data_IF_360900385575
#
_entry.id   IF_360900385575
#
_cell.length_a   1.000
_cell.length_b   1.000
_cell.length_c   1.000
_cell.angle_alpha   90.00
_cell.angle_beta   90.00
_cell.angle_gamma   90.00
#
_symmetry.space_group_name_H-M   'P 1'
#
loop_
_entity.id
_entity.type
_entity.pdbx_description
1 polymer ?
2 non-polymer ?
3 water ?
#
# COMPACT_ATOMS: atom_id res chain seq x y z
N UNK A 15 -3.21 0.67 20.14
CA UNK A 15 -4.43 -0.28 19.79
C UNK A 15 -4.98 -0.87 18.39
N UNK A 16 -6.20 -0.45 18.01
CA UNK A 16 -6.46 -0.21 16.59
C UNK A 16 -5.35 0.69 16.06
N UNK A 17 -4.76 1.53 16.93
CA UNK A 17 -3.60 2.31 16.53
C UNK A 17 -2.37 1.42 16.27
N UNK A 18 -2.11 0.41 17.08
CA UNK A 18 -0.94 -0.40 16.78
C UNK A 18 -1.07 -1.17 15.43
N UNK A 19 -2.20 -1.89 15.32
CA UNK A 19 -2.58 -2.64 14.12
C UNK A 19 -2.54 -1.76 12.86
N UNK A 20 -3.05 -0.53 12.95
CA UNK A 20 -3.14 0.39 11.83
C UNK A 20 -1.72 0.84 11.48
N UNK A 21 -0.89 1.10 12.49
CA UNK A 21 0.52 1.41 12.21
C UNK A 21 1.23 0.26 11.44
N UNK A 22 1.03 -0.96 11.88
CA UNK A 22 1.72 -2.10 11.28
C UNK A 22 1.25 -2.32 9.83
N UNK A 23 -0.04 -2.17 9.60
CA UNK A 23 -0.67 -2.33 8.30
C UNK A 23 -0.04 -1.26 7.37
N UNK A 24 -0.06 0.00 7.84
CA UNK A 24 0.54 1.12 7.11
C UNK A 24 1.99 0.97 6.88
N UNK A 25 2.69 0.29 7.77
CA UNK A 25 4.08 -0.01 7.46
C UNK A 25 4.27 -1.01 6.29
N UNK A 26 3.39 -2.02 6.18
CA UNK A 26 3.37 -2.86 4.99
C UNK A 26 3.07 -2.06 3.74
N UNK A 27 2.08 -1.20 3.80
CA UNK A 27 1.69 -0.36 2.69
C UNK A 27 2.94 0.45 2.23
N UNK A 28 3.66 1.08 3.18
CA UNK A 28 4.87 1.83 2.86
C UNK A 28 5.91 0.99 2.17
N UNK A 29 6.11 -0.25 2.67
CA UNK A 29 7.07 -1.15 2.06
C UNK A 29 6.69 -1.49 0.62
N UNK A 30 5.43 -1.61 0.34
CA UNK A 30 4.99 -1.84 -1.03
C UNK A 30 5.16 -0.65 -1.96
N UNK A 31 4.93 0.55 -1.46
CA UNK A 31 5.23 1.80 -2.26
C UNK A 31 6.66 1.82 -2.58
N UNK A 32 7.46 1.44 -1.61
CA UNK A 32 8.91 1.45 -1.77
C UNK A 32 9.38 0.47 -2.77
N UNK A 33 8.85 -0.75 -2.69
CA UNK A 33 9.14 -1.79 -3.68
C UNK A 33 8.69 -1.39 -5.05
N UNK A 34 7.54 -0.77 -5.17
CA UNK A 34 7.05 -0.41 -6.47
C UNK A 34 7.96 0.74 -7.02
N UNK A 35 8.45 1.60 -6.14
CA UNK A 35 9.20 2.79 -6.59
C UNK A 35 10.58 2.34 -7.09
N UNK A 36 11.14 1.37 -6.37
CA UNK A 36 12.37 0.71 -6.76
C UNK A 36 12.26 0.14 -8.17
N UNK A 37 11.12 -0.38 -8.53
CA UNK A 37 10.96 -0.91 -9.87
C UNK A 37 10.62 0.18 -10.95
N UNK A 38 10.71 1.47 -10.60
CA UNK A 38 10.49 2.59 -11.53
C UNK A 38 9.03 2.62 -12.10
N UNK A 39 8.07 2.18 -11.31
CA UNK A 39 6.69 2.23 -11.64
C UNK A 39 5.93 3.29 -10.89
N UNK A 40 6.51 3.85 -9.81
CA UNK A 40 5.82 4.85 -9.01
C UNK A 40 6.09 6.25 -9.60
N UNK A 41 5.03 6.96 -9.92
CA UNK A 41 5.14 8.24 -10.60
C UNK A 41 5.52 9.33 -9.65
N UNK A 42 5.74 10.51 -10.14
CA UNK A 42 6.33 11.53 -9.23
C UNK A 42 5.41 11.95 -8.10
N UNK A 43 4.15 12.22 -8.33
CA UNK A 43 3.27 12.51 -7.19
C UNK A 43 3.15 11.25 -6.25
N UNK A 44 3.29 10.08 -6.84
CA UNK A 44 3.29 8.85 -6.00
C UNK A 44 4.47 8.78 -5.08
N UNK A 45 5.64 9.13 -5.58
CA UNK A 45 6.83 9.19 -4.74
C UNK A 45 6.72 10.33 -3.65
N UNK A 46 6.09 11.46 -3.97
CA UNK A 46 5.80 12.51 -2.92
C UNK A 46 4.94 11.84 -1.85
N UNK A 47 3.92 11.12 -2.32
CA UNK A 47 3.00 10.40 -1.39
C UNK A 47 3.80 9.44 -0.51
N UNK A 48 4.70 8.66 -1.12
CA UNK A 48 5.54 7.76 -0.34
C UNK A 48 6.35 8.54 0.72
N UNK A 49 6.95 9.66 0.33
CA UNK A 49 7.70 10.45 1.32
C UNK A 49 6.81 10.95 2.43
N UNK A 50 5.60 11.41 2.15
CA UNK A 50 4.73 11.87 3.24
C UNK A 50 4.41 10.71 4.19
N UNK A 51 4.06 9.59 3.58
CA UNK A 51 3.72 8.44 4.41
C UNK A 51 4.87 8.03 5.29
N UNK A 52 6.07 7.89 4.77
CA UNK A 52 7.24 7.47 5.55
C UNK A 52 7.46 8.45 6.78
N UNK A 53 7.47 9.74 6.54
CA UNK A 53 7.68 10.76 7.60
C UNK A 53 6.55 10.62 8.63
N UNK A 54 5.32 10.51 8.17
CA UNK A 54 4.18 10.40 9.07
C UNK A 54 4.22 9.11 9.92
N UNK A 55 4.52 7.99 9.29
CA UNK A 55 4.61 6.76 10.09
C UNK A 55 5.81 6.78 11.05
N UNK A 56 6.93 7.36 10.64
CA UNK A 56 8.06 7.52 11.55
C UNK A 56 7.68 8.25 12.86
N UNK A 57 7.03 9.40 12.72
CA UNK A 57 6.51 10.17 13.87
C UNK A 57 5.43 9.40 14.66
N UNK A 58 4.58 8.67 13.96
CA UNK A 58 3.55 7.88 14.65
C UNK A 58 4.17 6.69 15.40
N UNK A 59 5.22 6.11 14.86
CA UNK A 59 5.92 5.02 15.50
C UNK A 59 6.69 5.51 16.72
N UNK A 60 7.25 6.71 16.66
CA UNK A 60 8.04 7.22 17.77
C UNK A 60 7.11 7.41 18.98
N UNK A 61 5.98 8.06 18.73
CA UNK A 61 4.99 8.35 19.73
C UNK A 61 4.33 7.15 20.35
N UNK A 62 4.00 6.14 19.53
CA UNK A 62 3.36 4.96 20.05
C UNK A 62 4.30 4.18 20.90
N UNK A 63 5.56 4.14 20.48
CA UNK A 63 6.56 3.34 21.13
C UNK A 63 6.95 3.97 22.45
N UNK A 64 6.84 5.30 22.52
CA UNK A 64 7.25 6.04 23.73
C UNK A 64 6.24 5.84 24.86
N UNK A 65 5.07 5.34 24.53
CA UNK A 65 4.00 5.19 25.52
C UNK A 65 3.80 3.75 25.95
N UNK A 66 4.78 2.90 25.63
CA UNK A 66 4.69 1.48 25.97
C UNK A 66 5.99 1.06 26.68
N UNK A 67 5.94 -0.06 27.41
CA UNK A 67 7.17 -0.59 28.01
C UNK A 67 8.20 -0.89 26.94
N UNK A 68 9.47 -1.00 27.36
CA UNK A 68 10.57 -1.39 26.48
C UNK A 68 10.24 -2.58 25.55
N UNK A 69 9.70 -3.67 26.11
CA UNK A 69 9.47 -4.90 25.35
C UNK A 69 8.24 -4.89 24.41
N UNK A 70 7.42 -3.83 24.46
CA UNK A 70 6.30 -3.65 23.53
C UNK A 70 6.64 -2.49 22.55
N UNK A 71 7.90 -2.42 22.16
CA UNK A 71 8.37 -1.42 21.19
C UNK A 71 8.96 -2.14 20.00
N UNK A 72 8.68 -1.58 18.84
CA UNK A 72 9.02 -2.18 17.56
C UNK A 72 9.45 -1.06 16.60
N UNK A 73 10.61 -1.22 16.01
CA UNK A 73 11.06 -0.39 14.92
C UNK A 73 10.17 -0.42 13.66
N UNK A 74 10.36 0.58 12.82
CA UNK A 74 9.73 0.62 11.52
C UNK A 74 9.95 -0.66 10.74
N UNK A 75 11.19 -1.17 10.74
CA UNK A 75 11.59 -2.38 10.02
C UNK A 75 10.82 -3.67 10.36
N UNK A 76 10.74 -3.94 11.67
CA UNK A 76 9.96 -5.03 12.19
C UNK A 76 8.51 -4.86 11.82
N UNK A 77 8.02 -3.64 11.94
CA UNK A 77 6.65 -3.37 11.66
C UNK A 77 6.30 -3.60 10.17
N UNK A 78 7.23 -3.29 9.28
CA UNK A 78 7.04 -3.49 7.83
C UNK A 78 6.83 -4.95 7.59
N UNK A 79 7.63 -5.79 8.23
CA UNK A 79 7.46 -7.22 8.03
C UNK A 79 6.06 -7.72 8.49
N UNK A 80 5.57 -7.17 9.61
CA UNK A 80 4.23 -7.45 10.11
C UNK A 80 3.16 -7.03 9.11
N UNK A 81 3.24 -5.82 8.57
CA UNK A 81 2.26 -5.32 7.61
C UNK A 81 2.30 -6.06 6.24
N UNK A 82 3.45 -6.49 5.81
CA UNK A 82 3.56 -7.23 4.55
C UNK A 82 2.78 -8.57 4.70
N UNK A 83 2.93 -9.17 5.90
CA UNK A 83 2.25 -10.42 6.21
C UNK A 83 0.75 -10.23 6.24
N UNK A 84 0.28 -9.18 6.91
CA UNK A 84 -1.12 -8.76 6.95
C UNK A 84 -1.60 -8.58 5.55
N UNK A 85 -0.88 -7.85 4.69
CA UNK A 85 -1.34 -7.64 3.33
C UNK A 85 -1.52 -8.99 2.58
N UNK A 86 -0.57 -9.90 2.74
CA UNK A 86 -0.65 -11.19 2.05
C UNK A 86 -1.96 -11.94 2.42
N UNK A 87 -2.21 -11.98 3.71
CA UNK A 87 -3.39 -12.63 4.31
C UNK A 87 -4.70 -12.04 3.76
N UNK A 88 -4.80 -10.71 3.79
CA UNK A 88 -5.93 -10.01 3.26
C UNK A 88 -6.15 -10.23 1.77
N UNK A 89 -5.07 -10.42 1.00
CA UNK A 89 -5.18 -10.67 -0.45
C UNK A 89 -5.20 -12.16 -0.74
N UNK A 90 -5.33 -12.97 0.29
CA UNK A 90 -5.42 -14.41 0.10
C UNK A 90 -4.13 -14.99 -0.56
N UNK A 91 -2.97 -14.55 -0.12
CA UNK A 91 -1.71 -15.04 -0.66
C UNK A 91 -0.97 -15.68 0.52
N UNK A 92 -0.09 -16.62 0.21
CA UNK A 92 0.73 -17.23 1.23
C UNK A 92 1.40 -16.18 2.13
N UNK A 93 1.26 -16.28 3.42
CA UNK A 93 1.81 -15.23 4.26
C UNK A 93 3.33 -15.25 4.46
N UNK A 94 4.08 -16.22 3.92
CA UNK A 94 5.46 -16.36 4.30
C UNK A 94 6.30 -15.26 3.67
N UNK A 95 7.31 -14.77 4.41
CA UNK A 95 8.25 -13.75 3.85
C UNK A 95 8.92 -14.28 2.63
N UNK A 96 9.22 -13.43 1.66
CA UNK A 96 10.16 -13.81 0.62
C UNK A 96 9.55 -14.72 -0.43
N UNK A 97 10.37 -15.07 -1.42
CA UNK A 97 9.87 -15.85 -2.56
C UNK A 97 9.78 -17.32 -2.24
N UNK A 98 10.47 -17.74 -1.15
CA UNK A 98 10.36 -19.13 -0.67
C UNK A 98 9.08 -19.32 0.18
N UNK A 99 8.58 -20.52 0.18
CA UNK A 99 7.48 -20.87 1.04
C UNK A 99 6.15 -21.14 0.36
N UNK A 100 6.02 -21.01 -0.96
CA UNK A 100 4.73 -21.31 -1.62
C UNK A 100 4.37 -22.76 -1.49
N UNK A 101 3.06 -23.03 -1.33
CA UNK A 101 2.58 -24.39 -1.44
C UNK A 101 2.31 -24.70 -2.95
N UNK A 102 2.29 -25.95 -3.33
CA UNK A 102 1.98 -26.30 -4.73
C UNK A 102 0.55 -25.93 -5.18
N UNK A 103 -0.46 -26.11 -4.36
CA UNK A 103 -1.83 -25.88 -4.83
C UNK A 103 -2.41 -24.81 -3.97
N UNK B 9 14.46 11.55 -5.90
CA UNK B 9 13.39 10.87 -6.63
C UNK B 9 13.96 9.92 -7.67
N UNK B 10 13.16 8.95 -8.06
CA UNK B 10 13.50 8.03 -9.13
C UNK B 10 12.88 8.43 -10.47
N UNK B 11 13.72 8.54 -11.49
CA UNK B 11 13.21 8.83 -12.82
C UNK B 11 12.39 7.66 -13.37
N UNK B 12 11.23 7.96 -13.94
CA UNK B 12 10.34 6.97 -14.51
C UNK B 12 9.80 7.41 -15.87
N UNK B 13 9.36 6.40 -16.64
CA UNK B 13 8.64 6.51 -17.91
C UNK B 13 7.19 6.90 -17.79
N UNK B 14 6.60 7.31 -18.93
CA UNK B 14 5.18 7.65 -19.00
C UNK B 14 4.27 6.47 -18.52
N UNK B 15 4.76 5.23 -18.57
CA UNK B 15 3.96 4.10 -18.10
C UNK B 15 3.60 4.17 -16.63
N UNK B 16 4.31 5.00 -15.86
CA UNK B 16 4.11 5.05 -14.42
C UNK B 16 2.84 5.71 -13.98
N UNK B 17 2.28 6.56 -14.85
CA UNK B 17 0.98 7.19 -14.54
C UNK B 17 -0.09 6.15 -14.33
N UNK B 18 -0.34 5.38 -15.37
CA UNK B 18 -1.33 4.36 -15.27
C UNK B 18 -1.00 3.28 -14.21
N UNK B 19 0.28 2.91 -14.15
CA UNK B 19 0.78 1.91 -13.18
C UNK B 19 0.49 2.34 -11.75
N UNK B 20 0.67 3.66 -11.49
CA UNK B 20 0.51 4.18 -10.14
C UNK B 20 -0.95 4.27 -9.74
N UNK B 21 -1.79 4.67 -10.67
CA UNK B 21 -3.23 4.58 -10.47
C UNK B 21 -3.65 3.14 -10.11
N UNK B 22 -3.15 2.17 -10.86
CA UNK B 22 -3.53 0.76 -10.69
C UNK B 22 -3.03 0.25 -9.38
N UNK B 23 -1.75 0.55 -9.13
CA UNK B 23 -1.11 0.26 -7.85
C UNK B 23 -1.93 0.80 -6.71
N UNK B 24 -2.25 2.09 -6.75
CA UNK B 24 -2.99 2.64 -5.66
C UNK B 24 -4.39 2.11 -5.52
N UNK B 25 -4.99 1.66 -6.60
CA UNK B 25 -6.28 0.99 -6.51
C UNK B 25 -6.16 -0.38 -5.76
N UNK B 26 -5.05 -1.09 -5.94
CA UNK B 26 -4.68 -2.24 -5.13
C UNK B 26 -4.48 -1.88 -3.69
N UNK B 27 -3.82 -0.73 -3.41
CA UNK B 27 -3.67 -0.21 -2.04
C UNK B 27 -5.02 0.03 -1.36
N UNK B 28 -5.91 0.71 -2.04
CA UNK B 28 -7.22 0.99 -1.59
C UNK B 28 -7.97 -0.33 -1.23
N UNK B 29 -7.88 -1.34 -2.09
CA UNK B 29 -8.51 -2.62 -1.86
C UNK B 29 -8.02 -3.19 -0.56
N UNK B 30 -6.73 -3.05 -0.30
CA UNK B 30 -6.15 -3.56 0.91
C UNK B 30 -6.63 -2.83 2.14
N UNK B 31 -6.67 -1.50 2.11
CA UNK B 31 -7.25 -0.77 3.18
C UNK B 31 -8.69 -1.23 3.45
N UNK B 32 -9.50 -1.37 2.40
CA UNK B 32 -10.84 -1.87 2.52
C UNK B 32 -10.92 -3.26 3.19
N UNK B 33 -10.06 -4.18 2.78
CA UNK B 33 -10.06 -5.49 3.42
C UNK B 33 -9.70 -5.42 4.91
N UNK B 34 -8.76 -4.54 5.23
CA UNK B 34 -8.26 -4.34 6.58
C UNK B 34 -9.30 -3.71 7.47
N UNK B 35 -10.04 -2.77 6.93
CA UNK B 35 -11.15 -2.13 7.59
C UNK B 35 -12.16 -3.16 8.17
N UNK B 36 -12.52 -4.17 7.41
CA UNK B 36 -13.41 -5.21 7.89
C UNK B 36 -12.83 -6.03 9.06
N UNK B 37 -11.53 -6.06 9.25
CA UNK B 37 -10.99 -6.31 10.62
C UNK B 37 -11.29 -5.22 11.77
N UNK B 38 -12.20 -4.27 11.53
CA UNK B 38 -12.42 -3.11 12.44
C UNK B 38 -11.07 -2.68 13.08
N UNK B 39 -9.97 -2.97 12.39
CA UNK B 39 -8.70 -2.71 13.04
C UNK B 39 -8.28 -1.25 12.70
N UNK B 40 -9.09 -0.54 11.91
CA UNK B 40 -8.71 0.73 11.30
C UNK B 40 -9.19 1.95 12.10
N UNK B 41 -8.22 2.67 12.68
CA UNK B 41 -8.52 3.84 13.51
C UNK B 41 -9.03 5.03 12.67
N UNK B 42 -9.42 6.11 13.33
CA UNK B 42 -10.08 7.21 12.62
C UNK B 42 -9.21 7.93 11.59
N UNK B 43 -7.97 8.26 11.92
CA UNK B 43 -7.07 8.79 10.90
C UNK B 43 -6.84 7.79 9.73
N UNK B 44 -6.98 6.46 9.94
CA UNK B 44 -6.82 5.44 8.91
C UNK B 44 -8.04 5.40 8.03
N UNK B 45 -9.19 5.60 8.65
CA UNK B 45 -10.44 5.61 7.89
C UNK B 45 -10.49 6.87 7.03
N UNK B 46 -9.93 7.95 7.54
CA UNK B 46 -9.97 9.18 6.74
C UNK B 46 -9.00 9.03 5.56
N UNK B 47 -7.81 8.53 5.82
CA UNK B 47 -6.88 8.24 4.72
C UNK B 47 -7.46 7.31 3.59
N UNK B 48 -8.19 6.29 3.99
CA UNK B 48 -8.87 5.45 3.04
C UNK B 48 -9.92 6.15 2.19
N UNK B 49 -10.81 6.92 2.84
CA UNK B 49 -11.87 7.65 2.11
C UNK B 49 -11.33 8.73 1.15
N UNK B 50 -10.27 9.37 1.57
CA UNK B 50 -9.58 10.40 0.78
C UNK B 50 -8.85 9.73 -0.42
N UNK B 51 -8.21 8.59 -0.15
CA UNK B 51 -7.63 7.79 -1.21
C UNK B 51 -8.65 7.46 -2.26
N UNK B 52 -9.75 6.86 -1.86
CA UNK B 52 -10.80 6.51 -2.81
C UNK B 52 -11.31 7.73 -3.59
N UNK B 53 -11.53 8.84 -2.90
CA UNK B 53 -12.09 10.03 -3.57
C UNK B 53 -11.10 10.53 -4.65
N UNK B 54 -9.82 10.63 -4.30
CA UNK B 54 -8.77 11.14 -5.23
C UNK B 54 -8.48 10.22 -6.33
N UNK B 55 -8.48 8.92 -6.02
CA UNK B 55 -8.35 7.94 -7.11
C UNK B 55 -9.49 7.95 -8.11
N UNK B 56 -10.73 8.09 -7.66
CA UNK B 56 -11.81 8.20 -8.60
C UNK B 56 -11.63 9.40 -9.55
N UNK B 57 -11.13 10.51 -9.02
CA UNK B 57 -10.97 11.73 -9.82
C UNK B 57 -9.85 11.49 -10.84
N UNK B 58 -8.76 10.90 -10.37
CA UNK B 58 -7.63 10.61 -11.24
C UNK B 58 -7.99 9.63 -12.34
N UNK B 59 -8.85 8.64 -11.99
CA UNK B 59 -9.27 7.66 -12.93
C UNK B 59 -10.14 8.34 -13.98
N UNK B 60 -11.09 9.18 -13.57
CA UNK B 60 -11.93 9.83 -14.53
C UNK B 60 -11.06 10.68 -15.47
N UNK B 61 -10.09 11.39 -14.91
CA UNK B 61 -9.31 12.39 -15.71
C UNK B 61 -8.40 11.64 -16.65
N UNK B 62 -7.74 10.61 -16.14
CA UNK B 62 -6.87 9.79 -17.00
C UNK B 62 -7.66 9.09 -18.06
N UNK B 63 -8.82 8.52 -17.73
CA UNK B 63 -9.60 7.82 -18.75
C UNK B 63 -10.03 8.74 -19.89
N UNK B 64 -10.41 9.93 -19.49
CA UNK B 64 -10.83 11.01 -20.41
C UNK B 64 -9.67 11.44 -21.26
N UNK B 65 -8.43 11.13 -20.86
CA UNK B 65 -7.23 11.45 -21.62
C UNK B 65 -6.76 10.33 -22.55
N UNK B 66 -7.53 9.24 -22.63
CA UNK B 66 -7.14 8.01 -23.37
C UNK B 66 -8.19 7.57 -24.39
N UNK B 67 -7.83 6.76 -25.39
CA UNK B 67 -8.78 6.37 -26.44
C UNK B 67 -10.14 5.94 -25.95
N UNK B 68 -10.28 4.76 -25.39
CA UNK B 68 -11.64 4.28 -25.12
C UNK B 68 -11.46 2.84 -24.79
N UNK B 69 -10.76 2.14 -25.67
CA UNK B 69 -10.42 0.75 -25.43
C UNK B 69 -9.30 0.61 -24.41
N UNK B 70 -8.71 1.71 -23.95
CA UNK B 70 -7.78 1.67 -22.82
C UNK B 70 -8.38 2.12 -21.47
N UNK B 71 -9.64 2.54 -21.48
CA UNK B 71 -10.29 3.05 -20.29
C UNK B 71 -10.72 1.89 -19.40
N UNK B 72 -10.63 2.12 -18.09
CA UNK B 72 -10.81 1.08 -17.12
C UNK B 72 -11.39 1.69 -15.90
N UNK B 73 -12.38 1.02 -15.36
CA UNK B 73 -13.02 1.43 -14.12
C UNK B 73 -12.13 1.18 -12.91
N UNK B 74 -12.55 1.71 -11.76
CA UNK B 74 -11.86 1.44 -10.50
C UNK B 74 -11.78 -0.09 -10.24
N UNK B 75 -12.88 -0.83 -10.46
CA UNK B 75 -12.87 -2.28 -10.09
C UNK B 75 -11.89 -3.04 -11.00
N UNK B 76 -11.76 -2.62 -12.27
CA UNK B 76 -10.79 -3.26 -13.16
C UNK B 76 -9.34 -2.91 -12.80
N UNK B 77 -9.11 -1.65 -12.44
CA UNK B 77 -7.83 -1.19 -11.99
C UNK B 77 -7.40 -1.86 -10.68
N UNK B 78 -8.34 -2.03 -9.71
CA UNK B 78 -8.01 -2.84 -8.51
C UNK B 78 -7.50 -4.23 -8.88
N UNK B 79 -8.06 -4.81 -9.93
CA UNK B 79 -7.69 -6.15 -10.30
C UNK B 79 -6.26 -6.16 -10.81
N UNK B 80 -5.91 -5.17 -11.63
CA UNK B 80 -4.53 -4.98 -12.04
C UNK B 80 -3.59 -4.72 -10.82
N UNK B 81 -3.97 -3.82 -9.98
CA UNK B 81 -3.22 -3.52 -8.78
C UNK B 81 -2.88 -4.67 -7.88
N UNK B 82 -3.83 -5.57 -7.69
CA UNK B 82 -3.63 -6.78 -6.89
C UNK B 82 -2.74 -7.76 -7.55
N UNK B 83 -2.78 -7.81 -8.88
CA UNK B 83 -1.77 -8.60 -9.60
C UNK B 83 -0.36 -8.10 -9.38
N UNK B 84 -0.21 -6.80 -9.52
CA UNK B 84 1.08 -6.20 -9.20
C UNK B 84 1.50 -6.41 -7.73
N UNK B 85 0.57 -6.23 -6.81
CA UNK B 85 0.83 -6.51 -5.40
C UNK B 85 1.33 -7.96 -5.13
N UNK B 86 0.89 -8.97 -5.86
CA UNK B 86 1.53 -10.32 -5.64
C UNK B 86 2.97 -10.37 -6.00
N UNK B 87 3.33 -9.74 -7.06
CA UNK B 87 4.68 -9.81 -7.46
C UNK B 87 5.56 -9.08 -6.40
N UNK B 88 5.11 -7.88 -6.05
CA UNK B 88 5.83 -7.05 -5.17
C UNK B 88 5.98 -7.66 -3.77
N UNK B 89 4.90 -8.24 -3.29
CA UNK B 89 4.80 -8.78 -1.97
C UNK B 89 5.74 -9.91 -1.73
N UNK B 90 6.21 -10.57 -2.79
CA UNK B 90 7.09 -11.68 -2.65
C UNK B 90 8.52 -11.51 -3.12
N UNK B 91 8.85 -10.28 -3.53
CA UNK B 91 10.20 -9.97 -3.92
C UNK B 91 10.66 -8.77 -3.00
N UNK B 92 11.33 -9.10 -1.84
CA UNK B 92 11.85 -8.16 -0.71
C UNK B 92 13.26 -7.66 -0.89
N UNK B 93 13.52 -6.36 -1.05
CA UNK B 93 14.88 -6.00 -1.47
C UNK B 93 15.98 -5.93 -0.38
X LIG C 1 0.08 -17.48 -2.97
X LIG D 1 9.55 -6.18 4.81
X LIG E 1 7.62 -15.64 7.43
X LIG F 1 16.99 7.44 -11.13
X LIG G 1 12.61 -12.46 -1.62
X LIG H 1 8.58 -10.26 2.02
X LIG I 1 3.99 -17.95 7.36
X LIG J 1 -2.17 -23.42 2.36
X LIG K 1 -1.76 5.10 1.00
X LIG L 1 -1.32 11.78 -3.60
X LIG M 1 -0.70 -6.05 14.49
X LIG N 1 4.07 12.42 -13.50
X LIG O 1 -14.33 0.78 -3.90
X LIG P 1 7.32 3.64 -19.65
X LIG Q 1 -8.12 -11.15 -4.40
X LIG R 1 0.00 -1.11 -15.15
X LIG S 1 -13.60 2.46 7.09
X LIG T 1 -14.23 2.82 -17.73
X LIG U 1 -15.91 0.58 -10.84
#
# INVERSE_FOLDING_TARGET
MADNMTTTQIEVGPGATNATINFEAGILECYERFSWQRALDYPGQDRLHRLKRKLESRIKTHNKSEPENKRMSLEERKAIGVKMMKVLLFMDPSAGIEGFEPY
MADNMTTTQIEVGPGATNATINFEAGILECYERFSWQRALDYPGQDRLHRLKRKLESRIKTHNKSEPENKRMSLEERKAIGVKMMKVLLFMDPSAGIEGFEPY
BR BR
BR BR
BR BR
BR BR
BR BR
BR BR
BR BR
BR BR
BR BR
BR BR
BR BR
BR BR
BR BR
BR BR
BR BR
BR BR
BR BR
BR BR
BR BR
#
